data_IF_227538746284
#
_entry.id   IF_227538746284
#
_cell.length_a   1.000
_cell.length_b   1.000
_cell.length_c   1.000
_cell.angle_alpha   90.00
_cell.angle_beta   90.00
_cell.angle_gamma   90.00
#
_symmetry.space_group_name_H-M   'P 1'
#
loop_
_entity.id
_entity.type
_entity.pdbx_description
1 polymer ?
#
# COMPACT_ATOMS: atom_id res chain seq x y z
N UNK A 1 7.16 0.21 8.65
CA UNK A 1 5.79 -1.12 8.59
C UNK A 1 6.14 -1.66 10.00
N UNK A 2 5.46 -2.02 10.40
CA UNK A 2 5.32 -3.62 11.52
C UNK A 2 4.64 -4.79 11.01
N UNK A 3 5.60 -5.28 11.25
CA UNK A 3 5.38 -6.80 10.65
C UNK A 3 4.53 -7.66 11.86
N UNK A 4 3.48 -8.63 11.52
CA UNK A 4 2.77 -9.29 12.58
C UNK A 4 2.21 -10.71 11.58
N UNK A 5 1.93 -11.20 12.27
CA UNK A 5 1.12 -12.76 11.63
C UNK A 5 0.28 -12.12 10.19
N UNK A 6 -0.83 -11.43 10.28
CA UNK A 6 -1.27 -10.86 9.30
C UNK A 6 -1.05 -10.31 8.33
N UNK A 7 0.15 -9.80 8.16
CA UNK A 7 1.48 -9.05 6.77
C UNK A 7 2.42 -9.81 6.77
N UNK A 8 2.52 -11.06 7.40
CA UNK A 8 4.08 -11.23 7.35
C UNK A 8 4.21 -11.91 5.96
N UNK A 9 3.37 -12.47 5.47
CA UNK A 9 4.06 -13.08 4.08
C UNK A 9 3.71 -12.06 2.86
N UNK A 10 3.02 -11.24 2.74
CA UNK A 10 2.98 -9.29 2.02
C UNK A 10 4.03 -9.31 2.45
N UNK A 11 4.82 -8.94 3.41
CA UNK A 11 5.81 -8.25 3.59
C UNK A 11 7.00 -9.06 3.36
N UNK A 12 7.36 -10.02 3.12
CA UNK A 12 8.28 -11.35 2.90
C UNK A 12 8.75 -11.54 1.36
N UNK A 13 7.07 -11.25 0.57
CA UNK A 13 6.99 -11.73 -0.50
C UNK A 13 7.49 -10.15 -1.55
N UNK A 14 6.94 -9.07 -0.52
CA UNK A 14 7.53 -7.41 -1.13
C UNK A 14 9.30 -7.47 -0.71
N UNK A 15 9.55 -7.88 0.56
CA UNK A 15 10.90 -7.81 0.27
C UNK A 15 11.93 -8.53 -0.23
N UNK A 16 11.47 -9.82 -1.19
CA UNK A 16 11.78 -10.70 -2.16
C UNK A 16 11.80 -10.21 -3.36
N UNK A 17 10.84 -9.75 -3.65
CA UNK A 17 10.62 -8.77 -4.84
C UNK A 17 11.41 -7.25 -4.60
N UNK A 18 11.68 -6.58 -4.02
CA UNK A 18 12.18 -5.57 -4.06
C UNK A 18 13.84 -6.06 -3.81
N UNK A 19 14.57 -7.13 -3.47
CA UNK A 19 15.91 -7.32 -3.56
C UNK A 19 16.49 -8.10 -4.65
N UNK A 20 15.34 -8.20 -5.32
CA UNK A 20 16.02 -8.67 -7.22
C UNK A 20 14.49 -8.64 -7.94
N UNK A 21 14.84 -7.37 -8.66
CA UNK A 21 13.49 -6.98 -8.98
C UNK A 21 13.36 -7.15 -10.80
N UNK A 22 12.12 -8.08 -10.93
CA UNK A 22 12.12 -8.76 -12.33
C UNK A 22 12.28 -10.06 -12.36
N UNK A 23 12.84 -10.83 -10.96
CA UNK A 23 13.32 -12.27 -10.46
C UNK A 23 12.40 -12.99 -10.34
N UNK A 24 11.71 -12.80 -9.22
CA UNK A 24 10.79 -13.22 -8.24
C UNK A 24 10.00 -12.71 -8.39
N UNK A 25 8.41 -12.99 -7.73
CA UNK A 25 7.19 -12.73 -7.83
C UNK A 25 6.88 -11.85 -8.95
N UNK A 26 7.16 -11.92 -10.43
CA UNK A 26 6.16 -10.88 -10.88
C UNK A 26 5.05 -11.19 -12.17
N UNK A 27 4.61 -10.89 -12.22
CA UNK A 27 3.83 -9.31 -11.16
C UNK A 27 3.51 -10.27 -9.64
N UNK A 28 3.77 -9.13 -8.78
CA UNK A 28 3.25 -9.24 -7.04
C UNK A 28 1.98 -8.50 -6.69
N UNK A 29 1.26 -9.25 -6.62
CA UNK A 29 -0.22 -8.92 -6.04
C UNK A 29 -0.51 -8.67 -4.91
N UNK A 30 -0.62 -7.88 -4.00
CA UNK A 30 -1.03 -7.43 -2.61
C UNK A 30 -2.32 -7.02 -2.53
N UNK A 31 -2.96 -7.95 -1.79
CA UNK A 31 -4.69 -7.76 -1.42
C UNK A 31 -5.24 -7.67 -0.22
N UNK A 32 -6.30 -7.18 0.12
CA UNK A 32 -7.28 -7.46 1.56
C UNK A 32 -7.68 -5.84 1.82
N UNK A 33 -8.63 -5.92 2.43
CA UNK A 33 -9.66 -4.98 2.75
C UNK A 33 -8.92 -3.60 2.80
N UNK A 34 -9.93 -2.49 2.83
CA UNK A 34 -9.50 -0.94 2.94
C UNK A 34 -8.27 -1.04 4.52
N UNK A 35 -7.85 -0.39 4.54
CA UNK A 35 -6.94 0.11 5.94
C UNK A 35 -6.05 -1.00 6.55
N UNK A 36 -5.69 -1.83 5.95
CA UNK A 36 -4.34 -3.17 6.21
C UNK A 36 -3.42 -2.51 5.68
N UNK A 37 -2.71 -1.73 5.37
CA UNK A 37 -1.45 -0.96 5.47
C UNK A 37 -0.95 -1.28 3.60
N UNK A 38 -1.69 -2.13 3.25
CA UNK A 38 -0.92 -2.33 1.72
C UNK A 38 -0.39 -0.99 0.88
N UNK A 39 -0.84 0.13 0.89
CA UNK A 39 -0.71 1.16 0.36
C UNK A 39 0.89 1.96 1.07
N UNK A 40 0.88 1.33 2.68
CA UNK A 40 2.55 1.66 3.37
C UNK A 40 2.96 0.83 2.95
N UNK A 41 2.91 -0.33 2.65
CA UNK A 41 3.93 -1.66 2.28
C UNK A 41 4.69 -1.15 1.18
N UNK A 42 3.53 -0.63 -0.05
CA UNK A 42 3.88 -0.10 -1.50
C UNK A 42 4.79 0.32 -1.34
N UNK A 43 4.85 1.74 -0.27
CA UNK A 43 5.88 2.74 -0.49
C UNK A 43 7.21 2.50 0.36
N UNK A 44 7.13 1.34 1.51
CA UNK A 44 8.21 0.89 1.79
C UNK A 44 8.79 -0.08 0.82
N UNK A 45 8.65 -0.66 0.09
CA UNK A 45 9.18 -1.84 -0.91
C UNK A 45 9.92 -0.31 -1.77
N UNK A 46 9.13 0.88 -2.26
CA UNK A 46 9.84 2.18 -3.17
C UNK A 46 11.05 2.51 -2.54
N UNK A 47 10.63 2.65 -1.51
CA UNK A 47 11.92 3.39 -0.38
C UNK A 47 13.22 2.40 -0.20
N UNK A 48 12.69 1.12 -0.47
CA UNK A 48 13.76 0.02 -0.06
C UNK A 48 14.96 0.00 -0.94
N UNK A 49 13.88 -0.20 -2.19
CA UNK A 49 15.03 0.21 -3.39
C UNK A 49 15.68 0.61 -4.04
N UNK A 50 14.65 2.38 -3.90
CA UNK A 50 15.53 3.13 -3.88
C UNK A 50 17.04 3.46 -3.10
N UNK A 51 16.70 3.10 -1.61
CA UNK A 51 17.91 3.13 -0.80
C UNK A 51 18.94 1.90 -1.01
N UNK A 52 18.37 1.47 -1.40
CA UNK A 52 19.66 -0.04 -1.58
C UNK A 52 20.39 0.33 -3.04
N UNK A 53 19.34 0.76 -4.19
CA UNK A 53 19.77 1.29 -5.45
C UNK A 53 19.46 2.22 -6.44
N UNK A 54 20.33 3.52 -6.06
CA UNK A 54 20.06 4.68 -6.23
C UNK A 54 19.55 4.89 -8.11
N UNK A 55 20.15 4.09 -9.35
CA UNK A 55 20.19 3.92 -10.35
C UNK A 55 18.62 3.21 -10.79
N UNK A 56 18.20 2.43 -9.86
CA UNK A 56 17.05 1.92 -10.12
C UNK A 56 15.75 3.15 -10.24
N UNK A 57 15.22 3.16 -11.07
CA UNK A 57 13.79 4.27 -11.49
C UNK A 57 12.56 3.88 -11.21
N UNK A 58 11.96 4.09 -9.80
CA UNK A 58 10.99 3.58 -9.29
C UNK A 58 9.94 3.91 -9.29
N UNK A 59 8.32 4.26 -10.06
CA UNK A 59 7.45 4.78 -10.15
C UNK A 59 6.29 3.90 -8.95
N UNK A 60 6.23 4.66 -8.07
CA UNK A 60 4.62 4.58 -7.24
C UNK A 60 3.64 5.45 -8.59
N UNK A 61 2.48 4.83 -8.80
CA UNK A 61 1.39 5.88 -9.02
C UNK A 61 -0.24 5.10 -8.79
N UNK A 62 -1.18 5.85 -8.45
CA UNK A 62 -2.65 5.29 -8.11
C UNK A 62 -3.49 4.84 -9.32
N UNK A 63 -4.11 3.73 -9.57
CA UNK A 63 -5.17 3.78 -10.64
C UNK A 63 -5.93 4.91 -11.00
N UNK A 64 -6.28 5.86 -9.94
CA UNK A 64 -7.23 7.19 -10.53
C UNK A 64 -5.97 8.36 -11.04
N UNK A 65 -4.31 8.10 -10.68
CA UNK A 65 -3.49 9.24 -11.59
C UNK A 65 -3.23 8.22 -12.72
N UNK A 66 -2.60 6.67 -12.48
CA UNK A 66 -2.68 6.17 -14.16
C UNK A 66 -3.96 6.75 -14.84
N UNK A 67 -5.34 6.98 -14.75
CA UNK A 67 -6.38 6.89 -15.18
C UNK A 67 -6.62 8.33 -16.19
N UNK A 68 -5.92 9.38 -14.84
CA UNK A 68 -5.62 11.02 -15.56
C UNK A 68 -4.69 11.31 -16.38
N UNK A 69 -3.51 10.51 -16.48
CA UNK A 69 -2.16 10.40 -17.15
C UNK A 69 -2.90 10.11 -18.54
N UNK A 70 -3.68 8.77 -18.60
CA UNK A 70 -4.23 8.12 -19.88
C UNK A 70 -5.06 9.61 -20.46
N UNK A 71 -6.30 9.71 -19.69
CA UNK A 71 -6.65 11.52 -20.73
C UNK A 71 -6.08 11.94 -21.10
N UNK A 72 -5.61 12.56 -19.78
CA UNK A 72 -4.27 14.04 -20.52
C UNK A 72 -3.27 13.66 -21.87
N UNK A 73 -2.70 12.33 -22.27
CA UNK A 73 -2.47 11.54 -23.43
C UNK A 73 -3.31 11.77 -24.29
N UNK A 74 -4.84 11.32 -24.57
CA UNK A 74 -5.35 11.78 -25.28
C UNK A 74 -5.55 13.01 -25.98
N UNK A 75 -6.31 13.50 -25.34
CA UNK A 75 -5.82 15.40 -25.77
C UNK A 75 -5.00 16.22 -25.93
N UNK A 76 -3.29 15.45 -25.47
CA UNK A 76 -2.45 16.23 -26.31
C UNK A 76 -1.73 15.21 -27.30
N UNK A 77 -2.46 14.13 -28.01
CA UNK A 77 -1.81 13.30 -28.75
C UNK A 77 -0.51 12.66 -28.55
N UNK A 78 -0.35 12.18 -26.90
CA UNK A 78 0.84 12.10 -26.06
C UNK A 78 1.23 10.72 -26.17
N UNK A 79 0.59 9.88 -26.68
CA UNK A 79 0.86 8.10 -26.19
C UNK A 79 2.04 7.61 -26.39
N UNK A 80 2.78 8.34 -27.00
CA UNK A 80 4.59 7.69 -27.48
C UNK A 80 5.07 8.47 -26.66
N UNK A 81 5.02 9.70 -26.22
CA UNK A 81 5.74 10.05 -24.68
C UNK A 81 5.65 9.35 -23.77
N UNK A 82 3.94 8.96 -23.14
CA UNK A 82 3.59 8.21 -21.90
C UNK A 82 4.55 6.59 -22.09
N UNK A 83 4.56 6.28 -23.54
CA UNK A 83 5.35 4.74 -23.49
C UNK A 83 6.58 5.26 -23.05
N UNK A 84 6.96 6.30 -23.87
CA UNK A 84 8.49 5.96 -23.42
C UNK A 84 9.02 6.50 -22.19
N UNK A 85 8.01 6.91 -21.34
CA UNK A 85 8.29 7.12 -20.00
C UNK A 85 7.95 5.78 -19.55
N UNK A 86 7.07 5.11 -19.74
CA UNK A 86 7.18 3.55 -18.51
C UNK A 86 8.18 2.94 -19.16
N UNK A 87 8.89 3.07 -20.21
CA UNK A 87 9.71 2.17 -21.17
C UNK A 87 11.38 2.56 -20.35
N UNK A 88 11.49 4.12 -19.43
CA UNK A 88 12.31 4.36 -18.89
C UNK A 88 12.43 3.96 -16.94
N UNK A 89 11.18 3.18 -16.76
CA UNK A 89 11.17 3.17 -15.23
C UNK A 89 11.23 1.46 -15.36
N UNK A 90 11.69 1.10 -14.53
CA UNK A 90 12.37 -0.38 -13.71
C UNK A 90 11.49 -1.02 -12.84
N UNK A 91 10.88 -0.43 -12.08
CA UNK A 91 9.85 -0.80 -11.05
C UNK A 91 8.59 -0.30 -11.13
N UNK A 92 7.79 -0.79 -11.22
CA UNK A 92 6.29 0.23 -11.33
C UNK A 92 5.44 -0.35 -9.81
N UNK A 93 4.92 1.08 -9.25
CA UNK A 93 3.99 0.28 -7.98
C UNK A 93 2.70 1.16 -8.12
N UNK A 94 1.94 0.06 -8.14
CA UNK A 94 0.40 0.65 -8.73
C UNK A 94 -0.58 0.26 -7.45
N UNK A 95 -1.13 1.24 -6.89
CA UNK A 95 -2.22 1.06 -6.05
C UNK A 95 -3.38 1.37 -6.60
N UNK A 96 -4.22 0.52 -5.70
CA UNK A 96 -5.91 0.43 -6.24
C UNK A 96 -6.46 0.08 -7.48
N UNK A 97 -5.95 -0.83 -8.06
CA UNK A 97 -5.32 -1.05 -8.81
C UNK A 97 -7.58 -1.71 -9.12
N UNK A 98 -7.98 -2.15 -8.40
CA UNK A 98 -9.38 -2.23 -8.48
C UNK A 98 -10.13 -0.94 -9.61
N UNK A 99 -9.62 0.11 -9.51
CA UNK A 99 -10.15 1.09 -9.89
C UNK A 99 -10.35 1.38 -11.35
N UNK A 100 -9.44 0.68 -11.82
CA UNK A 100 -9.11 0.49 -13.38
C UNK A 100 -10.37 -0.59 -13.93
N UNK A 101 -11.06 -1.05 -13.33
CA UNK A 101 -12.62 -1.66 -13.41
C UNK A 101 -13.47 -0.97 -14.23
N UNK A 102 -14.50 -1.50 -15.36
CA UNK A 102 -15.40 -0.83 -16.20
C UNK A 102 -14.74 0.36 -16.72
N UNK A 103 -13.44 0.18 -17.40
CA UNK A 103 -13.33 1.61 -18.19
C UNK A 103 -12.13 0.68 -19.10
N UNK A 104 -12.81 0.30 -19.84
CA UNK A 104 -12.16 -0.64 -21.10
C UNK A 104 -11.10 -0.36 -21.65
N UNK A 105 -11.06 0.87 -22.08
CA UNK A 105 -10.07 1.67 -22.86
C UNK A 105 -9.09 1.86 -22.11
N UNK A 106 -9.08 2.06 -20.87
CA UNK A 106 -7.81 2.24 -19.82
C UNK A 106 -7.03 1.20 -19.43
N UNK A 107 -8.45 -0.12 -19.36
CA UNK A 107 -7.71 -1.16 -19.11
C UNK A 107 -6.66 -1.93 -20.51
N UNK A 108 -6.97 -1.53 -21.84
CA UNK A 108 -6.50 -2.45 -22.74
C UNK A 108 -5.28 -1.22 -23.14
N UNK A 109 -5.01 -0.10 -22.57
CA UNK A 109 -4.17 0.20 -22.09
C UNK A 109 -3.20 0.10 -21.02
N UNK A 110 -3.46 -0.19 -20.06
CA UNK A 110 -3.01 -0.62 -18.65
C UNK A 110 -2.06 -1.64 -19.28
N UNK A 111 -2.97 -2.94 -20.22
CA UNK A 111 -2.27 -4.30 -20.72
C UNK A 111 -1.41 -4.22 -21.69
N UNK A 112 -1.15 -2.88 -22.30
CA UNK A 112 0.24 -2.76 -23.11
C UNK A 112 1.04 -2.41 -22.05
N UNK A 113 0.97 -1.29 -20.98
CA UNK A 113 2.49 -1.58 -20.52
C UNK A 113 2.33 -2.42 -19.59
N UNK A 114 1.54 -2.98 -18.76
CA UNK A 114 1.89 -4.44 -18.29
C UNK A 114 2.49 -5.79 -19.09
N UNK A 115 2.32 -5.57 -20.17
CA UNK A 115 3.67 -6.26 -21.09
C UNK A 115 4.32 -5.92 -21.52
N UNK A 116 4.38 -4.54 -21.65
CA UNK A 116 6.34 -3.55 -21.71
C UNK A 116 6.78 -4.15 -20.68
N UNK A 117 6.39 -4.12 -19.45
CA UNK A 117 7.20 -4.37 -17.73
C UNK A 117 7.66 -6.31 -18.20
N UNK A 118 6.33 -6.56 -18.07
CA UNK A 118 6.88 -8.20 -17.88
C UNK A 118 7.74 -9.05 -19.04
N UNK A 119 7.57 -8.51 -20.34
CA UNK A 119 8.78 -8.75 -21.89
C UNK A 119 10.06 -7.97 -21.64
N UNK A 120 10.00 -6.71 -20.54
CA UNK A 120 11.62 -6.56 -19.97
C UNK A 120 11.97 -6.85 -18.83
N UNK A 121 11.42 -7.98 -18.26
CA UNK A 121 12.15 -8.44 -17.07
C UNK A 121 11.73 -7.25 -16.07
N UNK A 122 11.17 -6.38 -15.91
CA UNK A 122 10.63 -5.09 -15.16
C UNK A 122 10.15 -5.40 -14.18
N UNK A 123 10.16 -4.85 -13.08
CA UNK A 123 9.31 -5.56 -11.60
C UNK A 123 7.36 -4.43 -11.99
N UNK A 124 6.56 -5.27 -11.31
CA UNK A 124 5.42 -4.97 -10.84
C UNK A 124 4.65 -5.64 -9.98
N UNK A 125 4.16 -4.47 -8.67
CA UNK A 125 3.83 -4.91 -7.52
C UNK A 125 2.32 -3.67 -7.72
N UNK A 126 1.43 -5.03 -6.96
CA UNK A 126 0.10 -4.28 -7.04
C UNK A 126 -0.63 -3.95 -5.98
N UNK A 127 -1.40 -2.93 -5.71
CA UNK A 127 -2.24 -3.38 -4.67
C UNK A 127 -3.85 -3.62 -5.27
N UNK A 128 -4.98 -4.13 -4.35
CA UNK A 128 -6.67 -4.49 -4.70
C UNK A 128 -7.20 -4.44 -3.28
N UNK A 129 -8.34 -4.02 -3.45
CA UNK A 129 -9.22 -4.46 -2.24
C UNK A 129 -9.47 -5.66 -2.07
N UNK A 130 -9.35 -7.04 -3.42
CA UNK A 130 -9.61 -8.00 -3.42
C UNK A 130 -8.79 -8.87 -4.20
N UNK A 131 -8.99 -10.20 -4.62
CA UNK A 131 -7.96 -11.17 -5.12
C UNK A 131 -8.43 -11.05 -6.62
N UNK A 132 -7.23 -11.45 -7.59
CA UNK A 132 -7.53 -10.81 -8.57
C UNK A 132 -8.73 -11.56 -9.54
N UNK A 133 -9.08 -12.76 -9.40
CA UNK A 133 -10.03 -13.44 -9.82
C UNK A 133 -11.57 -13.01 -9.31
N UNK A 134 -11.40 -12.00 -8.55
CA UNK A 134 -13.03 -11.37 -7.40
C UNK A 134 -12.97 -9.72 -8.53
N UNK A 135 -11.83 -9.32 -9.13
CA UNK A 135 -11.73 -8.35 -10.02
C UNK A 135 -12.55 -8.01 -11.39
N UNK A 136 -13.90 -7.89 -10.83
CA UNK A 136 -15.39 -7.61 -12.00
C UNK A 136 -15.10 -6.55 -12.75
N UNK A 137 -15.40 -6.41 -14.17
CA UNK A 137 -15.18 -5.48 -15.09
C UNK A 137 -13.61 -4.83 -15.66
N UNK A 138 -12.92 -5.72 -15.60
CA UNK A 138 -11.57 -6.06 -15.98
C UNK A 138 -12.15 -6.86 -17.06
N UNK A 139 -11.02 -6.73 -18.06
CA UNK A 139 -10.65 -8.17 -18.74
C UNK A 139 -10.28 -9.38 -18.64
N UNK A 140 -11.02 -10.41 -18.98
CA UNK A 140 -10.42 -12.04 -18.39
C UNK A 140 -8.63 -11.83 -18.83
N UNK A 141 -8.17 -11.29 -20.12
CA UNK A 141 -6.89 -11.78 -20.05
C UNK A 141 -6.09 -10.52 -19.03
N UNK A 142 -6.14 -9.54 -18.41
CA UNK A 142 -5.77 -8.86 -17.36
C UNK A 142 -5.63 -9.67 -15.73
N UNK A 143 -6.63 -10.09 -15.61
CA UNK A 143 -6.99 -10.62 -14.80
C UNK A 143 -6.17 -11.97 -14.59
N UNK A 144 -6.24 -12.53 -15.36
CA UNK A 144 -5.01 -14.07 -15.92
C UNK A 144 -3.77 -13.64 -15.57
N UNK A 145 -3.52 -12.46 -16.15
CA UNK A 145 -2.07 -11.71 -15.77
C UNK A 145 -1.74 -11.70 -14.63
N UNK A 146 -2.93 -10.93 -13.42
CA UNK A 146 -2.49 -10.37 -12.51
C UNK A 146 -2.71 -11.99 -11.62
N UNK A 147 -3.12 -12.71 -11.74
CA UNK A 147 -3.27 -14.25 -11.10
C UNK A 147 -1.95 -14.83 -11.57
N UNK A 148 -1.32 -14.80 -12.95
CA UNK A 148 -0.25 -15.27 -13.24
C UNK A 148 1.23 -15.09 -12.29
N UNK A 149 1.76 -14.29 -11.55
CA UNK A 149 2.69 -14.18 -10.17
C UNK A 149 1.88 -14.67 -8.92
N UNK A 150 2.63 -13.81 -8.18
CA UNK A 150 2.65 -14.07 -6.82
C UNK A 150 1.25 -13.53 -6.08
N UNK A 151 -0.42 -14.01 -5.62
CA UNK A 151 -0.95 -13.17 -4.85
C UNK A 151 -0.94 -13.39 -3.51
N UNK A 152 -0.84 -11.94 -2.63
CA UNK A 152 -0.93 -12.83 -1.43
C UNK A 152 -1.80 -11.59 -0.46
N UNK A 153 -2.60 -11.84 0.29
CA UNK A 153 -3.57 -11.41 0.99
C UNK A 153 -3.55 -11.06 1.93
N UNK A 154 -3.58 -9.73 3.03
CA UNK A 154 -3.19 -9.06 3.87
C UNK A 154 -4.51 -9.36 4.58
N UNK A 155 -4.37 -9.71 5.78
CA UNK A 155 -5.36 -9.36 6.87
C UNK A 155 -5.81 -8.17 7.95
N UNK A 156 -6.44 -8.34 8.74
CA UNK A 156 -6.44 -7.62 9.81
C UNK A 156 -5.57 -7.93 11.23
N UNK A 157 -4.59 -6.86 11.65
CA UNK A 157 -3.82 -7.19 12.38
C UNK A 157 -4.38 -7.82 13.96
N UNK A 158 -3.41 -8.31 14.30
CA UNK A 158 -4.18 -8.75 15.49
C UNK A 158 -3.54 -8.02 16.67
N UNK A 159 -3.73 -7.92 18.09
CA UNK A 159 -3.98 -7.61 19.30
C UNK A 159 -2.47 -6.77 19.81
N UNK A 160 -1.44 -7.60 19.40
CA UNK A 160 0.07 -7.25 19.80
C UNK A 160 0.26 -6.28 18.56
N UNK A 161 0.15 -6.70 17.22
CA UNK A 161 0.24 -6.06 16.02
C UNK A 161 -0.36 -4.26 16.21
N UNK A 162 -1.11 -4.64 16.16
CA UNK A 162 -2.20 -3.40 16.58
C UNK A 162 -1.28 -1.75 17.72
N UNK A 163 -1.14 -2.86 19.18
CA UNK A 163 -0.63 -2.28 20.25
C UNK A 163 0.64 -1.90 19.44
N UNK A 164 1.63 -2.58 18.59
CA UNK A 164 3.21 -2.01 18.17
C UNK A 164 2.73 -1.05 17.27
N UNK A 165 1.53 -0.77 16.47
CA UNK A 165 1.30 0.06 15.18
C UNK A 165 1.33 1.69 16.20
N UNK A 166 0.69 1.26 17.44
CA UNK A 166 0.11 2.46 18.24
C UNK A 166 1.11 3.17 18.99
N UNK A 167 2.30 2.66 19.58
CA UNK A 167 3.59 2.61 19.74
C UNK A 167 4.15 3.13 18.45
N UNK A 168 4.59 2.85 17.33
CA UNK A 168 5.37 3.67 16.71
C UNK A 168 4.93 4.77 16.00
N UNK A 169 3.50 4.68 16.35
CA UNK A 169 3.12 6.02 15.69
C UNK A 169 2.92 6.93 16.21
N UNK A 170 2.85 6.99 17.94
CA UNK A 170 3.45 8.23 19.10
C UNK A 170 5.40 8.56 18.78
N UNK A 171 5.90 7.42 18.35
CA UNK A 171 7.83 7.58 18.45
C UNK A 171 7.57 8.13 16.95
N UNK A 172 7.08 8.18 16.18
CA UNK A 172 7.39 8.83 14.49
C UNK A 172 6.88 10.15 14.52
N UNK A 173 5.54 10.55 15.72
CA UNK A 173 5.64 11.51 16.02
C UNK A 173 6.19 12.53 17.21
N UNK A 174 7.46 11.92 17.16
CA UNK A 174 8.37 12.64 18.19
C UNK A 174 7.63 13.13 19.62
N UNK A 175 6.93 12.02 19.65
CA UNK A 175 5.87 12.25 21.67
C UNK A 175 6.85 11.36 22.46
N UNK A 176 6.37 11.85 23.84
CA UNK A 176 6.80 10.65 24.67
C UNK A 176 6.23 9.70 24.75
N UNK A 177 6.86 8.41 24.76
CA UNK A 177 6.23 7.58 24.63
C UNK A 177 4.99 6.72 25.69
N UNK A 178 5.39 7.56 26.85
CA UNK A 178 4.47 7.46 28.02
C UNK A 178 3.10 8.62 27.92
N UNK A 179 3.07 9.62 27.03
CA UNK A 179 2.04 10.11 26.77
C UNK A 179 0.38 10.19 26.85
N UNK A 180 0.55 8.26 26.37
CA UNK A 180 -0.69 8.13 26.41
C UNK A 180 -0.22 6.76 27.35
N UNK A 181 -1.06 6.44 28.73
CA UNK A 181 -0.63 5.40 29.53
C UNK A 181 -1.07 3.64 28.47
N UNK A 182 -0.84 2.93 29.00
CA UNK A 182 -0.75 1.58 27.72
C UNK A 182 -1.97 0.91 28.05
N UNK A 183 -2.51 0.82 28.80
CA UNK A 183 -4.13 0.41 29.30
C UNK A 183 -4.90 1.33 28.01
N UNK A 184 -4.68 2.51 27.58
CA UNK A 184 -5.36 3.49 27.11
C UNK A 184 -5.12 2.86 25.45
N UNK A 185 -3.99 2.75 25.32
CA UNK A 185 -3.40 2.15 23.95
C UNK A 185 -3.94 0.64 24.05
N UNK A 186 -4.37 -0.48 24.69
CA UNK A 186 -4.90 -1.88 24.89
C UNK A 186 -6.07 -1.78 24.56
N UNK A 187 -7.04 -0.84 25.14
CA UNK A 187 -8.08 -1.07 24.85
C UNK A 187 -8.47 -0.11 23.18
N UNK A 188 -7.73 0.73 22.92
CA UNK A 188 -7.51 0.93 21.45
C UNK A 188 -7.44 0.19 20.50
N UNK A 189 -6.34 -0.64 20.80
CA UNK A 189 -5.82 -2.19 20.12
C UNK A 189 -6.99 -2.95 19.77
N UNK A 190 -7.60 -3.55 20.90
CA UNK A 190 -8.84 -4.44 21.07
C UNK A 190 -9.94 -3.78 20.03
N UNK A 191 -10.40 -2.88 20.40
CA UNK A 191 -11.64 -1.73 20.02
C UNK A 191 -11.46 -1.65 17.88
N UNK A 192 -10.44 -1.24 17.78
CA UNK A 192 -9.97 -0.74 16.23
C UNK A 192 -9.11 -1.52 15.99
N UNK A 193 -9.00 -3.14 16.17
CA UNK A 193 -7.60 -3.99 15.21
C UNK A 193 -8.28 -4.21 13.54
N UNK A 194 -9.53 -4.17 13.23
CA UNK A 194 -10.37 -4.60 12.17
C UNK A 194 -9.46 -3.26 10.78
N UNK A 195 -9.14 -2.33 11.22
CA UNK A 195 -8.56 -1.74 10.18
C UNK A 195 -7.58 -0.07 10.78
N UNK A 196 -6.64 -0.35 10.50
CA UNK A 196 -5.26 0.54 10.72
C UNK A 196 -5.66 1.76 10.69
N UNK A 197 -6.52 1.89 9.61
CA UNK A 197 -6.48 4.17 9.97
C UNK A 197 -7.92 4.10 10.85
N UNK A 198 -8.64 3.44 11.09
CA UNK A 198 -9.64 3.71 12.25
C UNK A 198 -8.62 3.79 13.59
N UNK A 199 -7.58 2.76 13.54
CA UNK A 199 -6.73 2.92 15.21
C UNK A 199 -5.73 3.78 14.92
N UNK A 200 -5.31 4.36 13.73
CA UNK A 200 -4.65 5.79 13.93
C UNK A 200 -5.14 7.08 13.91
N UNK A 201 -6.42 7.23 13.44
CA UNK A 201 -8.02 8.14 13.69
C UNK A 201 -7.96 8.36 15.11
N UNK A 202 -8.12 7.17 16.10
CA UNK A 202 -8.12 6.95 17.80
C UNK A 202 -7.18 7.60 18.41
N UNK A 203 -6.11 7.22 17.70
CA UNK A 203 -4.61 7.65 18.35
C UNK A 203 -4.62 9.25 17.99
N UNK A 204 -4.82 9.36 16.88
CA UNK A 204 -4.85 11.36 16.45
C UNK A 204 -5.54 11.53 17.38
N UNK A 205 -6.97 11.14 17.66
CA UNK A 205 -7.70 12.43 18.70
C UNK A 205 -7.60 11.98 19.89
N UNK A 206 -6.89 10.99 20.92
CA UNK A 206 -6.50 11.26 21.74
C UNK A 206 -4.93 12.63 21.92
N UNK A 207 -4.02 11.59 20.86
CA UNK A 207 -3.00 12.66 21.27
C UNK A 207 -3.47 14.30 20.90
N UNK A 208 -4.63 15.08 20.42
CA UNK A 208 -5.22 16.05 19.96
C UNK A 208 -5.65 16.28 21.29
N UNK A 209 -6.48 15.64 22.03
CA UNK A 209 -6.86 15.79 23.61
C UNK A 209 -6.10 15.88 24.65
N UNK A 210 -5.10 15.50 24.35
CA UNK A 210 -3.68 15.46 25.43
C UNK A 210 -3.05 17.02 24.94
N UNK A 211 -2.72 17.08 23.74
CA UNK A 211 -1.98 18.38 23.32
C UNK A 211 -2.72 19.63 23.99
N UNK A 212 -4.36 19.43 23.35
CA UNK A 212 -5.14 21.28 23.42
C UNK A 212 -5.65 21.17 25.12
N UNK A 213 -6.02 20.23 25.96
CA UNK A 213 -6.90 20.19 26.94
C UNK A 213 -6.01 19.31 28.09
N UNK A 214 -5.15 18.90 28.31
CA UNK A 214 -4.67 18.43 29.39
C UNK A 214 -2.98 18.90 29.98
N UNK A 215 -3.65 19.55 30.77
CA UNK A 215 -2.12 20.26 31.51
C UNK A 215 -1.96 18.86 32.35
N UNK A 216 -1.88 18.05 32.43
CA UNK A 216 -1.10 16.92 33.43
C UNK A 216 -0.46 15.78 32.59
N UNK A 217 -0.17 15.68 31.69
CA UNK A 217 1.03 15.35 30.86
C UNK A 217 1.00 13.93 29.70
N UNK A 218 -0.49 13.65 30.70
CA UNK A 218 -0.43 11.78 30.19
C UNK A 218 -1.87 11.47 29.91
N UNK A 219 -2.92 11.16 28.58
CA UNK A 219 -3.73 10.60 29.20
C UNK A 219 -3.97 9.77 29.55
N UNK A 220 -4.76 8.67 30.50
CA UNK A 220 -5.81 8.45 31.24
C UNK A 220 -6.79 7.37 30.59
N UNK A 221 -7.30 6.38 31.06
CA UNK A 221 -8.43 5.69 30.72
C UNK A 221 -9.79 6.70 30.69
N UNK A 222 -10.19 7.30 31.54
CA UNK A 222 -11.07 8.64 32.15
C UNK A 222 -11.04 9.25 30.85
N UNK A 223 -10.00 9.70 30.06
CA UNK A 223 -10.22 10.93 29.20
C UNK A 223 -10.69 9.80 27.77
N UNK A 224 -10.22 8.49 27.66
CA UNK A 224 -10.25 8.29 26.71
C UNK A 224 -11.94 7.48 26.23
N UNK A 225 -12.77 7.37 27.09
CA UNK A 225 -14.28 7.00 27.39
C UNK A 225 -14.78 7.95 26.76
#
# INVERSE_FOLDING_TARGET
FVVGPSNREGQAASLAAALNPGKFYNPLFLFGKSGLGKTHLLHAVGNYIRSKNKSMRVLYISSDQFIEEYFRCIREKGFEALKNRFRSIDVILIDDIQFLASREKVGEYFFSIFNLFINSNKQIIMTSDRPPLELKGLEDRLVSRFASGLSVGLTAPEYETSFKILKNKIKEQNMPEDIIEDDVLKYIAERFSNDVRQLEGALNKLLFTAISFNNSGSITMNDAI
#
